data_IF_170330908456
#
_entry.id   IF_170330908456
#
_cell.length_a   1.000
_cell.length_b   1.000
_cell.length_c   1.000
_cell.angle_alpha   90.00
_cell.angle_beta   90.00
_cell.angle_gamma   90.00
#
_symmetry.space_group_name_H-M   'P 1'
#
loop_
_entity.id
_entity.type
_entity.pdbx_description
1 polymer ?
#
# COMPACT_ATOMS: atom_id res chain seq x y z
N UNK A 1 11.41 -26.08 2.07
CA UNK A 1 10.70 -25.74 3.43
C UNK A 1 11.30 -24.49 4.38
N UNK A 2 12.47 -24.42 4.35
CA UNK A 2 13.36 -23.82 5.50
C UNK A 2 12.59 -22.28 5.34
N UNK A 3 12.88 -21.73 3.87
CA UNK A 3 12.41 -20.41 3.11
C UNK A 3 10.89 -20.23 3.57
N UNK A 4 10.11 -21.33 3.24
CA UNK A 4 8.89 -21.09 3.55
C UNK A 4 8.40 -21.17 5.03
N UNK A 5 8.98 -21.34 5.78
CA UNK A 5 8.76 -21.23 7.73
C UNK A 5 9.41 -19.24 7.73
N UNK A 6 9.91 -18.55 7.06
CA UNK A 6 10.36 -17.64 7.10
C UNK A 6 9.29 -16.64 6.35
N UNK A 7 8.81 -16.84 5.25
CA UNK A 7 7.56 -15.93 4.74
C UNK A 7 6.21 -16.22 5.33
N UNK A 8 5.56 -14.67 6.21
CA UNK A 8 4.33 -15.16 5.55
C UNK A 8 3.83 -14.29 4.57
N UNK A 9 2.64 -14.99 3.75
CA UNK A 9 2.05 -14.27 2.76
C UNK A 9 0.60 -14.15 2.30
N UNK A 10 0.30 -12.90 2.11
CA UNK A 10 -0.85 -12.69 2.71
C UNK A 10 -1.69 -11.95 0.93
N UNK A 11 -2.36 -12.74 -0.17
CA UNK A 11 -2.86 -12.10 -1.21
C UNK A 11 -4.07 -11.33 -1.04
N UNK A 12 -4.57 -10.36 -2.01
CA UNK A 12 -5.24 -9.55 -2.00
C UNK A 12 -6.57 -9.94 -1.77
N UNK A 13 -7.01 -10.90 -2.45
CA UNK A 13 -8.03 -12.22 -1.70
C UNK A 13 -7.59 -13.54 -1.29
N UNK A 14 -8.11 -13.15 0.02
CA UNK A 14 -8.14 -14.67 0.78
C UNK A 14 -9.09 -15.17 1.77
N UNK A 15 -9.54 -16.63 1.24
CA UNK A 15 -11.07 -17.21 2.32
C UNK A 15 -10.49 -16.87 3.75
N UNK A 16 -11.69 -16.67 4.08
CA UNK A 16 -12.10 -16.65 5.20
C UNK A 16 -13.54 -17.26 5.62
N UNK A 17 -13.89 -18.41 6.48
CA UNK A 17 -15.04 -18.83 6.97
C UNK A 17 -16.49 -18.23 7.91
N UNK A 18 -16.62 -17.57 7.29
CA UNK A 18 -17.46 -16.19 7.94
C UNK A 18 -18.11 -16.07 8.86
N UNK A 19 -18.53 -17.76 9.29
CA UNK A 19 -19.71 -18.23 10.41
C UNK A 19 -18.76 -18.34 11.58
N UNK A 20 -17.23 -18.47 11.51
CA UNK A 20 -16.68 -18.64 12.50
C UNK A 20 -16.37 -17.50 13.66
N UNK A 21 -15.90 -17.48 14.57
CA UNK A 21 -15.39 -16.41 15.37
C UNK A 21 -14.19 -16.14 15.11
N UNK A 22 -13.14 -15.17 15.31
CA UNK A 22 -11.67 -14.62 14.79
C UNK A 22 -11.03 -16.02 15.50
N UNK A 23 -11.09 -15.84 16.77
CA UNK A 23 -10.62 -17.13 17.57
C UNK A 23 -10.65 -18.57 17.13
N UNK A 24 -11.66 -19.38 16.77
CA UNK A 24 -11.43 -20.44 16.45
C UNK A 24 -11.55 -20.52 14.90
N UNK A 25 -11.63 -19.48 13.54
CA UNK A 25 -10.65 -19.59 12.94
C UNK A 25 -9.19 -19.49 12.78
N UNK A 26 -8.47 -18.72 13.34
CA UNK A 26 -7.10 -18.62 13.86
C UNK A 26 -6.63 -20.22 14.73
N UNK A 27 -7.49 -20.58 15.28
CA UNK A 27 -7.36 -21.88 16.41
C UNK A 27 -7.18 -23.20 14.85
N UNK A 28 -8.22 -22.91 13.83
CA UNK A 28 -8.36 -23.90 13.03
C UNK A 28 -7.31 -23.89 12.18
N UNK A 29 -6.61 -22.90 11.88
CA UNK A 29 -5.50 -22.20 10.99
C UNK A 29 -4.28 -22.46 11.18
N UNK A 30 -3.95 -22.36 13.32
CA UNK A 30 -2.81 -23.26 13.89
C UNK A 30 -2.83 -24.66 14.01
N UNK A 31 -3.89 -24.89 14.06
CA UNK A 31 -3.87 -26.76 14.02
C UNK A 31 -3.37 -27.42 12.57
N UNK A 32 -3.83 -26.53 11.75
CA UNK A 32 -3.43 -27.03 10.30
C UNK A 32 -1.88 -26.44 9.68
N UNK A 33 -1.62 -25.43 10.69
CA UNK A 33 -0.27 -25.33 10.50
C UNK A 33 0.75 -25.81 11.19
N UNK A 34 0.54 -27.00 12.03
CA UNK A 34 0.83 -27.99 12.57
C UNK A 34 1.23 -27.34 14.01
N UNK A 35 0.40 -26.57 14.91
CA UNK A 35 0.93 -25.72 16.13
C UNK A 35 -0.60 -26.64 16.98
N UNK A 36 0.21 -28.05 17.43
CA UNK A 36 -0.50 -29.25 17.85
C UNK A 36 -0.72 -28.90 19.35
N UNK A 37 -0.03 -28.52 20.43
CA UNK A 37 0.04 -28.27 21.78
C UNK A 37 -1.08 -26.96 21.70
N UNK A 38 -2.33 -27.28 22.71
CA UNK A 38 -2.85 -26.32 23.10
C UNK A 38 -2.77 -25.07 23.59
N UNK A 39 -1.76 -24.97 24.52
CA UNK A 39 -1.49 -23.97 25.70
C UNK A 39 -0.40 -22.84 24.75
N UNK A 40 0.70 -23.56 23.59
CA UNK A 40 1.01 -22.85 22.75
C UNK A 40 0.79 -22.00 21.91
N UNK A 41 -0.54 -22.58 21.03
CA UNK A 41 -1.68 -22.55 20.14
C UNK A 41 -2.04 -21.08 20.81
N UNK A 42 -3.11 -21.07 22.44
CA UNK A 42 -3.48 -20.16 22.48
C UNK A 42 -2.54 -19.15 22.84
N UNK A 43 -1.39 -18.86 23.48
CA UNK A 43 -0.42 -18.13 23.38
C UNK A 43 -0.27 -17.58 22.44
N UNK A 44 -0.24 -18.02 21.23
CA UNK A 44 0.19 -17.67 19.88
C UNK A 44 -1.19 -16.83 19.51
N UNK A 45 -2.40 -17.68 19.14
CA UNK A 45 -3.62 -16.77 19.06
C UNK A 45 -3.56 -15.52 19.64
N UNK A 46 -3.56 -15.26 21.23
CA UNK A 46 -3.50 -14.13 21.61
C UNK A 46 -2.11 -13.41 21.33
N UNK A 47 -0.91 -13.75 20.97
CA UNK A 47 0.25 -12.74 20.65
C UNK A 47 -0.89 -11.96 19.24
N UNK A 48 -0.66 -13.06 17.85
CA UNK A 48 -1.44 -12.54 17.02
C UNK A 48 -2.18 -11.73 17.06
N UNK A 49 -3.22 -11.86 17.76
CA UNK A 49 -4.88 -10.82 17.99
C UNK A 49 -4.92 -9.40 18.37
N UNK A 50 -3.41 -9.43 19.03
CA UNK A 50 -2.92 -8.18 20.19
C UNK A 50 -2.37 -7.65 19.19
N UNK A 51 -1.13 -8.19 18.38
CA UNK A 51 -0.38 -7.46 17.02
C UNK A 51 -1.23 -6.43 15.83
N UNK A 52 -2.45 -7.34 15.82
CA UNK A 52 -2.94 -6.82 14.84
C UNK A 52 -4.28 -5.99 15.14
N UNK A 53 -4.15 -5.40 16.81
CA UNK A 53 -5.17 -4.79 17.12
C UNK A 53 -6.96 -5.09 17.38
N UNK A 54 -7.24 -6.86 17.23
CA UNK A 54 -8.21 -7.44 16.85
C UNK A 54 -8.74 -8.33 18.03
N UNK A 55 -7.66 -8.52 19.40
CA UNK A 55 -7.78 -9.16 20.50
C UNK A 55 -9.27 -9.12 21.19
N UNK A 56 -9.71 -7.62 21.54
CA UNK A 56 -10.82 -7.44 21.88
C UNK A 56 -12.58 -8.13 21.09
N UNK A 57 -12.08 -8.45 20.08
CA UNK A 57 -13.04 -8.65 18.77
C UNK A 57 -13.05 -10.30 18.52
N UNK A 58 -12.26 -10.53 19.52
CA UNK A 58 -11.74 -12.24 19.02
C UNK A 58 -12.66 -13.29 18.77
N UNK A 59 -13.57 -13.07 20.24
CA UNK A 59 -15.23 -14.20 19.57
C UNK A 59 -16.22 -13.49 18.63
N UNK A 60 -15.75 -12.16 17.88
CA UNK A 60 -17.08 -11.83 17.01
C UNK A 60 -16.93 -12.60 15.71
N UNK A 61 -18.25 -12.67 15.20
CA UNK A 61 -17.83 -13.48 13.75
C UNK A 61 -17.42 -12.98 13.11
N UNK A 62 -16.48 -13.38 11.80
CA UNK A 62 -16.17 -12.84 10.51
C UNK A 62 -16.93 -12.16 9.47
N UNK A 63 -17.82 -12.68 9.39
CA UNK A 63 -18.98 -11.91 8.63
C UNK A 63 -19.03 -10.35 9.29
N UNK A 64 -19.41 -10.22 10.41
CA UNK A 64 -19.59 -8.79 11.27
C UNK A 64 -18.58 -8.02 10.69
N UNK A 65 -17.24 -8.40 10.14
CA UNK A 65 -16.27 -7.49 10.18
C UNK A 65 -16.00 -6.93 9.08
N UNK A 66 -15.58 -5.50 9.22
CA UNK A 66 -15.47 -4.32 7.96
C UNK A 66 -14.31 -4.94 7.48
N UNK A 67 -14.10 -4.49 5.60
CA UNK A 67 -13.34 -5.20 5.17
C UNK A 67 -11.44 -5.05 5.84
N UNK A 68 -11.12 -4.07 6.31
CA UNK A 68 -9.77 -3.79 7.04
C UNK A 68 -9.97 -4.44 8.50
N UNK A 69 -10.46 -5.03 9.20
CA UNK A 69 -10.78 -6.13 10.15
C UNK A 69 -10.73 -7.30 9.72
N UNK A 70 -11.03 -7.65 8.42
CA UNK A 70 -10.65 -8.81 7.30
C UNK A 70 -9.70 -8.82 7.07
N UNK A 71 -8.97 -7.80 6.53
CA UNK A 71 -7.35 -7.68 6.51
C UNK A 71 -7.03 -7.87 7.60
N UNK A 72 -7.00 -7.43 8.92
CA UNK A 72 -6.15 -7.59 9.98
C UNK A 72 -6.05 -9.12 10.31
N UNK A 73 -7.20 -9.77 10.02
CA UNK A 73 -7.55 -11.05 10.50
C UNK A 73 -6.21 -12.00 9.50
N UNK A 74 -6.30 -11.77 7.96
CA UNK A 74 -5.45 -12.09 7.51
C UNK A 74 -3.89 -11.51 7.78
N UNK A 75 -3.57 -10.81 8.45
CA UNK A 75 -2.39 -10.60 9.27
C UNK A 75 -1.95 -11.51 9.88
N UNK A 76 -2.89 -11.66 11.28
CA UNK A 76 -2.94 -12.54 12.06
C UNK A 76 -2.74 -14.11 11.70
N UNK A 77 -3.35 -14.32 10.83
CA UNK A 77 -3.18 -15.78 10.24
C UNK A 77 -1.93 -16.00 9.46
N UNK A 78 -1.43 -14.93 8.63
CA UNK A 78 0.48 -15.41 8.66
C UNK A 78 1.15 -15.06 9.69
N UNK A 79 0.32 -14.62 10.73
CA UNK A 79 1.75 -14.11 12.17
C UNK A 79 1.75 -15.61 12.15
N UNK A 80 0.97 -16.35 12.61
CA UNK A 80 1.26 -17.75 13.12
C UNK A 80 2.04 -18.35 13.66
N UNK A 81 2.79 -18.43 12.20
CA UNK A 81 4.31 -19.08 12.22
C UNK A 81 5.22 -18.36 12.74
N UNK A 82 5.24 -17.23 12.94
CA UNK A 82 6.41 -15.70 13.46
C UNK A 82 7.04 -15.66 12.18
N UNK A 83 6.88 -15.31 10.78
CA UNK A 83 8.05 -14.93 10.16
C UNK A 83 8.33 -13.44 10.20
N UNK A 84 9.62 -14.48 9.42
CA UNK A 84 10.82 -12.77 9.35
C UNK A 84 10.38 -12.28 8.22
N UNK A 85 9.43 -12.21 7.55
CA UNK A 85 8.75 -11.37 6.29
C UNK A 85 7.81 -11.79 6.26
N UNK A 86 7.24 -10.35 6.22
CA UNK A 86 5.78 -10.41 5.55
C UNK A 86 5.77 -9.90 4.21
N UNK A 87 4.90 -10.61 3.10
CA UNK A 87 4.71 -10.20 2.05
C UNK A 87 3.22 -10.16 2.00
N UNK A 88 2.85 -9.18 1.77
CA UNK A 88 1.45 -8.23 1.51
C UNK A 88 0.68 -7.79 0.05
N UNK A 89 -0.11 -8.34 -0.46
CA UNK A 89 -0.79 -8.01 -1.86
C UNK A 89 -1.43 -7.22 -1.97
N UNK A 90 -1.49 -5.65 -2.23
CA UNK A 90 -2.69 -4.83 -2.34
C UNK A 90 -2.92 -4.35 -0.67
N UNK A 91 -2.88 -4.35 0.01
CA UNK A 91 -3.14 -4.77 1.79
C UNK A 91 -4.64 -3.48 2.19
N UNK A 92 -4.30 -2.57 1.16
CA UNK A 92 -5.38 -1.19 1.28
C UNK A 92 -6.20 -1.13 0.30
N UNK A 93 -6.54 -1.59 -1.05
CA UNK A 93 -7.08 -2.04 -2.01
C UNK A 93 -8.97 -2.33 -1.55
N UNK A 94 -9.67 -1.41 -1.64
CA UNK A 94 -10.89 -1.33 -1.20
C UNK A 94 -11.28 -1.13 0.58
N UNK A 95 -10.42 -0.78 0.62
CA UNK A 95 -10.42 -0.20 1.97
C UNK A 95 -10.93 1.63 2.38
N UNK A 96 -11.56 2.17 3.21
CA UNK A 96 -11.89 3.52 2.99
C UNK A 96 -11.05 4.12 3.91
N UNK A 97 -10.58 5.33 3.99
CA UNK A 97 -9.86 6.04 4.08
C UNK A 97 -8.97 6.19 5.33
N UNK A 98 -9.94 6.13 6.56
CA UNK A 98 -9.64 5.75 7.61
C UNK A 98 -9.01 4.53 8.00
N UNK A 99 -9.70 3.70 7.25
CA UNK A 99 -9.21 2.14 7.54
C UNK A 99 -7.43 1.77 6.61
N UNK A 100 -7.47 2.42 6.09
CA UNK A 100 -5.94 2.82 5.05
C UNK A 100 -4.93 3.26 6.08
N UNK A 101 -5.12 4.39 6.63
CA UNK A 101 -4.38 4.80 7.38
C UNK A 101 -4.31 3.86 9.11
N UNK A 102 -5.08 3.74 9.45
CA UNK A 102 -4.48 2.64 10.86
C UNK A 102 -4.33 1.20 9.83
N UNK A 103 -4.48 0.82 8.85
CA UNK A 103 -4.03 -0.48 8.35
C UNK A 103 -2.44 -0.36 8.01
N UNK A 104 -2.42 0.68 7.28
CA UNK A 104 -0.50 0.98 7.02
C UNK A 104 0.19 1.29 8.26
N UNK A 105 -0.53 2.21 9.41
CA UNK A 105 -0.11 2.20 10.49
C UNK A 105 0.69 0.87 11.54
N UNK A 106 -0.29 -0.01 10.88
CA UNK A 106 -0.15 -1.65 11.51
C UNK A 106 0.86 -2.30 10.74
N UNK A 107 1.29 -1.58 9.72
CA UNK A 107 2.32 -2.52 8.50
C UNK A 107 3.71 -1.91 9.01
N UNK A 108 3.79 -0.52 9.46
CA UNK A 108 5.13 0.20 10.19
C UNK A 108 5.27 -0.45 11.62
N UNK A 109 4.20 -0.89 12.23
CA UNK A 109 4.45 -1.22 13.85
C UNK A 109 5.53 -2.92 13.81
N UNK A 110 4.74 -3.60 12.88
CA UNK A 110 5.04 -4.78 12.14
C UNK A 110 6.69 -4.70 11.53
N UNK A 111 6.90 -3.63 11.26
CA UNK A 111 7.96 -3.81 10.49
C UNK A 111 9.40 -3.32 11.43
N UNK A 112 8.94 -3.13 12.84
CA UNK A 112 10.28 -2.88 13.62
C UNK A 112 10.91 -4.25 13.52
N UNK A 113 10.18 -5.44 13.99
CA UNK A 113 11.30 -6.69 14.56
C UNK A 113 11.34 -7.87 12.89
N UNK A 114 10.94 -6.80 12.08
CA UNK A 114 10.32 -8.04 10.93
C UNK A 114 10.73 -7.28 9.26
N UNK A 115 10.52 -8.02 8.08
CA UNK A 115 10.95 -7.02 7.08
C UNK A 115 9.37 -7.04 6.46
N UNK A 116 8.46 -5.89 6.60
CA UNK A 116 7.87 -5.87 5.46
C UNK A 116 7.64 -5.15 4.01
N UNK A 117 7.24 -6.47 3.23
CA UNK A 117 7.16 -5.94 1.93
C UNK A 117 6.00 -6.10 1.51
N UNK A 118 5.18 -4.71 0.80
CA UNK A 118 3.79 -5.01 0.28
C UNK A 118 3.75 -4.32 -1.26
N UNK A 119 2.59 -5.02 -2.03
CA UNK A 119 2.72 -4.64 -3.25
C UNK A 119 1.65 -3.00 -3.01
N UNK A 120 1.35 -2.09 -3.79
CA UNK A 120 0.80 -1.26 -4.34
C UNK A 120 0.51 -0.51 -5.22
N UNK A 121 -0.89 -0.08 -5.79
CA UNK A 121 -0.50 0.97 -7.03
C UNK A 121 -1.10 2.74 -6.54
N UNK A 122 -1.38 2.63 -5.44
CA UNK A 122 -1.63 3.67 -4.19
C UNK A 122 -0.50 4.66 -3.68
N UNK A 123 0.23 5.63 -4.25
CA UNK A 123 1.15 6.34 -4.14
C UNK A 123 1.48 6.92 -3.08
N UNK A 124 0.24 7.19 -2.09
CA UNK A 124 0.27 7.63 -0.68
C UNK A 124 0.63 6.92 0.33
N UNK A 125 0.26 5.78 0.02
CA UNK A 125 1.04 4.35 1.13
C UNK A 125 2.46 3.97 0.90
N UNK A 126 3.13 4.69 -0.03
CA UNK A 126 4.30 4.78 -0.46
C UNK A 126 4.81 5.79 0.51
N UNK A 127 4.53 6.74 0.12
CA UNK A 127 5.05 8.51 0.93
C UNK A 127 5.07 8.43 1.56
N UNK A 128 4.17 7.55 2.61
CA UNK A 128 4.18 7.70 4.29
C UNK A 128 4.22 6.12 5.12
N UNK A 129 4.61 5.58 4.24
CA UNK A 129 4.96 4.28 4.74
C UNK A 129 6.51 2.96 4.80
N UNK A 130 6.94 3.73 3.81
CA UNK A 130 7.88 2.97 2.98
C UNK A 130 9.68 3.65 3.14
N UNK A 131 10.48 3.19 3.74
CA UNK A 131 11.62 3.19 3.61
C UNK A 131 12.32 3.11 2.27
N UNK A 132 12.01 1.76 1.65
CA UNK A 132 12.60 1.70 0.24
C UNK A 132 11.45 1.53 -0.83
N UNK A 133 11.59 1.56 -2.19
CA UNK A 133 10.39 1.64 -3.12
C UNK A 133 11.22 0.82 -4.26
N UNK A 134 10.83 -0.20 -4.99
CA UNK A 134 10.86 -0.88 -6.35
C UNK A 134 9.60 -0.25 -7.24
N UNK A 135 10.05 0.10 -8.00
CA UNK A 135 8.93 0.00 -9.45
C UNK A 135 9.39 -0.39 -10.32
N UNK A 136 7.81 -1.39 -10.49
CA UNK A 136 8.07 -2.17 -11.97
C UNK A 136 6.99 -2.08 -12.92
N UNK A 137 7.44 -2.07 -13.80
CA UNK A 137 6.82 -1.43 -15.20
C UNK A 137 6.90 -2.98 -16.31
N UNK A 138 5.89 -3.59 -16.64
CA UNK A 138 5.91 -4.19 -17.64
C UNK A 138 7.25 -5.38 -17.44
N UNK A 139 6.72 -5.87 -16.12
CA UNK A 139 8.54 -6.78 -15.74
C UNK A 139 9.97 -5.96 -15.60
N UNK A 140 10.11 -5.17 -15.69
CA UNK A 140 10.85 -4.02 -15.69
C UNK A 140 11.39 -3.90 -14.40
N UNK A 141 12.59 -3.53 -14.04
CA UNK A 141 12.45 -3.15 -12.63
C UNK A 141 12.59 -1.37 -13.20
N UNK A 142 12.50 -0.45 -12.77
CA UNK A 142 12.66 1.05 -13.55
C UNK A 142 13.16 2.06 -12.18
N UNK A 143 12.91 1.55 -10.77
CA UNK A 143 13.53 2.21 -10.14
C UNK A 143 13.87 1.16 -8.90
N UNK A 144 14.50 1.16 -7.64
CA UNK A 144 15.19 0.70 -6.60
C UNK A 144 15.61 1.91 -5.58
N UNK A 145 14.96 2.42 -4.72
CA UNK A 145 16.05 3.56 -3.86
C UNK A 145 14.66 3.88 -2.80
N UNK A 146 15.25 5.08 -1.99
CA UNK A 146 14.48 6.07 -1.11
C UNK A 146 13.17 5.91 -1.81
N UNK A 147 11.80 6.64 -1.31
CA UNK A 147 10.80 8.03 -1.93
C UNK A 147 11.38 8.70 -1.98
N UNK A 148 12.07 9.36 -1.28
CA UNK A 148 12.77 10.78 -1.42
C UNK A 148 13.91 11.09 -2.83
N UNK A 149 14.58 10.01 -2.52
CA UNK A 149 15.36 10.13 -4.10
C UNK A 149 14.57 9.90 -5.34
N UNK A 150 13.92 9.48 -5.30
CA UNK A 150 12.64 9.05 -6.86
C UNK A 150 12.28 10.25 -6.74
N UNK A 151 11.86 11.30 -5.83
CA UNK A 151 11.53 12.84 -6.19
C UNK A 151 12.60 13.58 -6.87
N UNK A 152 13.43 12.90 -6.50
CA UNK A 152 14.38 13.90 -7.14
C UNK A 152 14.91 13.85 -9.09
N UNK A 153 14.35 12.59 -8.80
CA UNK A 153 13.89 12.61 -10.94
C UNK A 153 12.97 13.15 -11.40
N UNK A 154 12.45 14.22 -10.91
CA UNK A 154 11.14 14.98 -11.38
C UNK A 154 11.78 16.17 -11.41
N UNK A 155 12.84 16.54 -10.64
CA UNK A 155 13.13 17.61 -10.58
C UNK A 155 13.29 18.48 -12.04
N UNK A 156 13.18 19.79 -11.91
CA UNK A 156 13.18 20.67 -13.06
C UNK A 156 11.92 20.50 -13.97
N UNK A 157 11.32 19.53 -13.54
CA UNK A 157 10.50 18.74 -15.09
C UNK A 157 8.94 18.85 -14.49
N UNK A 158 8.70 19.65 -13.32
CA UNK A 158 7.17 19.52 -13.18
C UNK A 158 6.42 21.09 -13.11
N UNK A 159 5.73 21.36 -13.22
CA UNK A 159 4.54 22.68 -14.01
C UNK A 159 3.07 22.84 -13.30
N UNK A 160 3.19 23.86 -12.91
CA UNK A 160 1.38 24.55 -13.18
C UNK A 160 1.32 25.20 -13.72
N UNK A 161 0.38 26.05 -14.40
CA UNK A 161 0.05 26.40 -15.11
C UNK A 161 -1.76 26.55 -15.46
N UNK A 162 -2.29 27.73 -16.07
CA UNK A 162 -3.58 28.21 -15.76
C UNK A 162 -4.03 28.34 -17.65
N UNK A 163 -5.09 27.38 -18.24
CA UNK A 163 -5.05 27.30 -19.54
C UNK A 163 -6.60 27.72 -19.71
N UNK A 164 -7.07 27.95 -20.58
CA UNK A 164 -8.22 27.88 -21.27
C UNK A 164 -8.79 26.07 -21.48
N UNK A 165 -10.61 25.52 -21.99
CA UNK A 165 -10.30 24.39 -21.90
C UNK A 165 -10.23 24.28 -23.22
N UNK A 166 -10.39 25.10 -24.09
CA UNK A 166 -9.35 25.13 -25.74
C UNK A 166 -8.63 24.55 -25.72
N UNK A 167 -7.19 25.27 -25.08
CA UNK A 167 -5.88 24.74 -24.83
C UNK A 167 -5.54 23.62 -24.06
N UNK A 168 -6.47 23.39 -22.92
CA UNK A 168 -6.21 22.17 -22.08
C UNK A 168 -6.48 20.63 -23.40
N UNK A 169 -7.48 20.54 -24.25
CA UNK A 169 -7.75 19.56 -25.15
C UNK A 169 -6.85 19.25 -26.08
N UNK A 170 -5.69 19.97 -26.35
CA UNK A 170 -4.60 20.35 -27.45
C UNK A 170 -3.19 19.18 -26.22
N UNK A 171 -3.12 19.62 -24.55
CA UNK A 171 -2.26 18.86 -24.25
C UNK A 171 -2.09 17.36 -24.27
N UNK A 172 -0.89 16.73 -23.96
CA UNK A 172 -0.89 15.58 -24.36
C UNK A 172 -1.17 14.67 -23.12
N UNK A 173 -2.53 14.08 -22.61
CA UNK A 173 -3.22 13.63 -21.70
C UNK A 173 -1.81 12.77 -20.76
N UNK A 174 -1.40 12.12 -21.14
CA UNK A 174 -0.06 11.11 -20.57
C UNK A 174 0.73 11.85 -19.92
N UNK A 175 0.85 13.85 -20.58
CA UNK A 175 2.10 14.28 -19.16
C UNK A 175 1.60 14.89 -17.91
N UNK A 176 -0.15 14.78 -18.20
CA UNK A 176 -0.85 15.08 -17.00
C UNK A 176 -0.92 14.51 -16.31
N UNK A 177 -0.48 15.35 -14.90
CA UNK A 177 -0.44 14.32 -13.48
C UNK A 177 -1.54 14.85 -12.70
N UNK A 178 -2.39 15.96 -12.76
CA UNK A 178 -3.36 16.38 -12.25
C UNK A 178 -3.96 17.72 -12.94
N UNK A 179 -5.65 18.07 -13.02
CA UNK A 179 -6.07 19.78 -13.68
C UNK A 179 -7.06 19.36 -12.62
N UNK A 180 -7.69 20.81 -12.29
CA UNK A 180 -8.72 21.05 -11.67
C UNK A 180 -9.02 22.40 -12.33
N UNK A 181 -10.82 22.58 -12.82
CA UNK A 181 -11.54 23.01 -13.12
C UNK A 181 -11.27 24.68 -11.90
N UNK A 182 -11.23 26.00 -13.22
CA UNK A 182 -11.21 27.08 -11.75
C UNK A 182 -11.83 28.01 -12.25
N UNK A 183 -13.21 28.69 -12.11
CA UNK A 183 -13.94 29.23 -12.92
C UNK A 183 -13.81 29.44 -14.46
N UNK A 184 -13.41 29.68 -15.15
CA UNK A 184 -13.12 29.63 -17.12
C UNK A 184 -11.73 29.16 -17.06
N UNK A 185 -11.40 28.81 -15.86
CA UNK A 185 -9.61 28.15 -16.83
C UNK A 185 -9.78 26.92 -16.25
N UNK A 186 -8.37 26.42 -16.84
CA UNK A 186 -8.17 24.94 -16.31
C UNK A 186 -6.64 24.91 -15.37
N UNK A 187 -6.65 24.90 -14.44
CA UNK A 187 -5.31 24.90 -13.46
C UNK A 187 -4.83 23.11 -13.86
N UNK A 188 -3.55 23.62 -14.42
CA UNK A 188 -2.99 22.17 -14.82
C UNK A 188 -1.56 21.76 -14.19
N UNK A 189 -1.03 20.64 -13.60
CA UNK A 189 -0.32 19.96 -13.31
C UNK A 189 0.45 19.18 -14.17
N UNK A 190 1.97 19.83 -14.54
CA UNK A 190 2.21 18.90 -16.02
C UNK A 190 3.43 18.67 -15.67
N UNK A 191 3.98 17.49 -16.76
CA UNK A 191 5.74 17.41 -16.46
C UNK A 191 6.27 17.27 -17.90
N UNK A 192 7.42 18.09 -18.21
CA UNK A 192 7.83 18.39 -19.15
C UNK A 192 9.22 18.93 -19.05
N UNK A 193 10.57 18.35 -19.53
CA UNK A 193 11.58 19.01 -19.45
C UNK A 193 11.88 20.54 -20.06
N UNK A 194 10.68 20.94 -20.33
CA UNK A 194 10.68 22.28 -21.09
C UNK A 194 9.43 23.02 -21.02
N UNK A 195 8.94 24.31 -20.66
CA UNK A 195 7.95 24.75 -20.29
C UNK A 195 6.59 25.04 -21.49
N UNK A 196 5.88 24.00 -20.92
CA UNK A 196 4.70 23.75 -21.70
C UNK A 196 3.67 24.93 -22.30
N UNK A 197 3.89 26.44 -21.49
CA UNK A 197 3.16 27.17 -21.53
C UNK A 197 3.89 28.61 -21.54
N UNK A 198 3.93 29.49 -21.79
CA UNK A 198 4.40 31.26 -21.39
C UNK A 198 4.06 31.17 -20.00
N UNK A 199 3.57 30.62 -19.39
CA UNK A 199 2.71 31.26 -17.53
C UNK A 199 2.88 29.93 -16.99
N UNK A 200 3.95 29.08 -17.57
CA UNK A 200 3.98 27.91 -16.93
C UNK A 200 5.13 28.11 -16.03
N UNK A 201 4.66 27.47 -14.42
CA UNK A 201 5.78 27.89 -13.15
C UNK A 201 5.72 26.64 -13.15
N UNK A 202 7.71 27.27 -12.45
CA UNK A 202 8.01 25.54 -12.19
C UNK A 202 7.46 25.20 -10.78
N UNK A 203 7.19 23.93 -10.30
CA UNK A 203 6.52 23.73 -9.19
C UNK A 203 7.29 22.81 -8.25
N UNK A 204 7.47 22.41 -7.00
CA UNK A 204 8.20 21.24 -6.40
C UNK A 204 7.86 19.96 -6.80
N UNK A 205 8.60 19.14 -7.06
CA UNK A 205 8.35 17.56 -7.61
C UNK A 205 7.52 16.83 -6.12
N UNK A 206 6.34 15.96 -6.27
CA UNK A 206 5.96 15.24 -5.35
C UNK A 206 5.80 13.33 -6.15
N UNK A 207 6.05 12.42 -5.18
CA UNK A 207 6.19 10.86 -5.59
C UNK A 207 5.29 10.55 -6.67
N UNK A 208 3.95 11.15 -7.04
CA UNK A 208 3.60 11.28 -8.32
C UNK A 208 3.88 11.69 -9.50
N UNK A 209 4.21 12.93 -9.54
CA UNK A 209 5.51 13.08 -10.46
C UNK A 209 6.47 12.12 -10.79
N UNK A 210 7.15 12.38 -10.01
CA UNK A 210 8.52 11.24 -10.00
C UNK A 210 7.92 9.54 -10.56
N UNK A 211 6.43 9.46 -10.40
CA UNK A 211 6.49 8.33 -10.56
C UNK A 211 6.04 8.03 -12.39
N UNK A 212 5.43 9.35 -12.59
CA UNK A 212 4.79 9.65 -14.12
C UNK A 212 6.25 10.14 -14.55
N UNK A 213 7.49 10.29 -14.26
CA UNK A 213 8.25 10.88 -14.66
C UNK A 213 9.01 9.50 -15.31
N UNK A 214 9.55 8.73 -14.34
CA UNK A 214 9.91 7.13 -14.95
C UNK A 214 8.94 6.74 -15.74
N UNK A 215 7.75 6.48 -15.91
CA UNK A 215 7.08 5.92 -16.54
C UNK A 215 6.93 5.82 -18.33
N UNK A 216 7.20 7.24 -18.14
CA UNK A 216 7.70 8.12 -19.37
C UNK A 216 9.34 8.11 -20.23
N UNK A 217 10.28 7.98 -19.06
CA UNK A 217 11.47 8.40 -19.33
C UNK A 217 11.82 9.82 -19.75
N UNK A 218 11.23 10.55 -18.54
CA UNK A 218 11.41 11.92 -18.74
C UNK A 218 12.67 12.45 -17.46
#
# INVERSE_FOLDING_TARGET
EELQSLIGFLPQEFGTYETMSAWDYLDYQAILKGLMDSKVRSERLEYVLKAVHMYEKRNAKINSFSGGMKQRIGIALILLHLPRILVVDEPTAGLDPRERIRFRNLLVELSRDRIVIFSTHIIEDIASSCNQVAVINKGELKYYGKPTDMIYLAQNKVWTFDITPELFETLDPRLIVNHMQDGELVSVRYISTEAPQENAVRTEPNLEDAYLCLLKNL
#
